data_IF_475959680890
#
_entry.id   IF_475959680890
#
_cell.length_a   1.000
_cell.length_b   1.000
_cell.length_c   1.000
_cell.angle_alpha   90.00
_cell.angle_beta   90.00
_cell.angle_gamma   90.00
#
_symmetry.space_group_name_H-M   'P 1'
#
loop_
_entity.id
_entity.type
_entity.pdbx_description
1 polymer ?
#
# COMPACT_ATOMS: atom_id res chain seq x y z
N UNK A 1 -8.51 19.82 -18.41
CA UNK A 1 -8.25 19.92 -16.91
C UNK A 1 -9.35 20.82 -16.61
N UNK A 2 -10.32 21.40 -15.36
CA UNK A 2 -10.88 22.87 -15.30
C UNK A 2 -9.81 23.20 -14.17
N UNK A 3 -9.41 24.53 -14.42
CA UNK A 3 -8.59 25.41 -13.85
C UNK A 3 -9.24 25.47 -12.20
N UNK A 4 -10.54 25.55 -11.70
CA UNK A 4 -10.93 25.70 -10.46
C UNK A 4 -10.38 24.10 -9.92
N UNK A 5 -10.17 23.04 -10.62
CA UNK A 5 -9.70 21.76 -9.53
C UNK A 5 -8.66 21.92 -9.45
N UNK A 6 -7.46 22.56 -9.98
CA UNK A 6 -5.95 23.28 -10.01
C UNK A 6 -6.29 23.94 -8.24
N UNK A 7 -6.77 24.95 -8.74
CA UNK A 7 -6.71 25.60 -7.41
C UNK A 7 -7.28 25.02 -6.07
N UNK A 8 -8.71 24.30 -6.41
CA UNK A 8 -9.06 23.23 -5.00
C UNK A 8 -8.09 22.78 -4.48
N UNK A 9 -6.74 21.78 -5.28
CA UNK A 9 -6.25 21.05 -4.73
C UNK A 9 -5.33 21.82 -4.28
N UNK A 10 -4.58 22.89 -4.51
CA UNK A 10 -3.57 23.49 -4.35
C UNK A 10 -4.06 24.50 -2.55
N UNK A 11 -5.38 25.01 -2.32
CA UNK A 11 -6.06 25.51 -0.94
C UNK A 11 -6.45 24.52 -0.30
N UNK A 12 -6.59 23.29 -0.64
CA UNK A 12 -6.59 22.00 0.48
C UNK A 12 -5.34 21.50 0.88
N UNK A 13 -4.11 21.53 -0.11
CA UNK A 13 -2.55 21.45 0.45
C UNK A 13 -2.37 22.51 1.77
N UNK A 14 -2.85 23.97 1.25
CA UNK A 14 -2.39 24.96 2.30
C UNK A 14 -3.13 24.37 3.44
N UNK A 15 -4.39 24.34 3.65
CA UNK A 15 -5.60 23.88 4.61
C UNK A 15 -4.23 22.82 5.53
N UNK A 16 -3.99 21.78 4.92
CA UNK A 16 -3.52 20.58 5.32
C UNK A 16 -1.92 20.95 5.93
N UNK A 17 -1.14 22.29 5.34
CA UNK A 17 0.02 22.60 5.96
C UNK A 17 -0.08 23.24 6.86
N UNK A 18 -1.08 24.65 6.81
CA UNK A 18 -1.68 25.03 8.27
C UNK A 18 -2.30 23.90 9.51
N UNK A 19 -2.43 23.17 9.19
CA UNK A 19 -3.14 22.32 10.15
C UNK A 19 -1.76 21.61 11.10
N UNK A 20 -1.47 20.96 9.89
CA UNK A 20 -0.19 20.32 10.20
C UNK A 20 1.06 21.46 11.29
N UNK A 21 1.16 22.56 10.73
CA UNK A 21 1.98 23.84 11.45
C UNK A 21 1.59 24.12 12.55
N UNK A 22 0.14 23.88 12.90
CA UNK A 22 -0.29 24.04 13.94
C UNK A 22 -0.67 23.13 15.23
N UNK A 23 -0.75 21.34 14.94
CA UNK A 23 0.10 20.26 15.43
C UNK A 23 0.46 20.79 16.11
N UNK A 24 2.14 20.97 15.83
CA UNK A 24 3.22 21.04 16.54
C UNK A 24 2.91 22.44 17.97
N UNK A 25 2.31 23.11 17.94
CA UNK A 25 1.61 24.01 18.52
C UNK A 25 1.49 23.57 19.96
N UNK A 26 0.14 22.63 19.49
CA UNK A 26 -0.74 22.07 20.54
C UNK A 26 -0.21 20.88 21.39
N UNK A 27 0.89 20.24 20.78
CA UNK A 27 1.64 18.92 21.66
C UNK A 27 2.54 19.72 22.61
N UNK A 28 2.48 21.22 22.68
CA UNK A 28 3.69 21.76 23.60
C UNK A 28 2.62 22.34 24.56
N UNK A 29 1.28 22.86 24.29
CA UNK A 29 0.74 23.29 25.35
C UNK A 29 -0.42 22.14 26.09
N UNK A 30 -0.37 21.28 25.44
CA UNK A 30 -1.58 19.87 25.99
C UNK A 30 -0.19 19.41 26.98
N UNK A 31 1.42 19.07 27.13
CA UNK A 31 2.11 18.58 28.14
C UNK A 31 2.18 19.50 29.27
N UNK A 32 1.80 20.66 29.71
CA UNK A 32 1.69 21.63 31.01
C UNK A 32 0.39 21.40 31.95
N UNK A 33 -0.94 21.16 30.63
CA UNK A 33 -2.29 20.92 31.19
C UNK A 33 -2.40 19.31 31.75
N UNK A 34 -1.13 18.37 31.52
CA UNK A 34 -1.44 16.86 31.74
C UNK A 34 -0.51 16.11 33.00
N UNK A 35 -0.34 17.50 33.32
CA UNK A 35 0.91 17.44 34.61
C UNK A 35 0.78 16.32 36.11
N UNK A 36 -0.43 15.60 36.30
CA UNK A 36 -0.36 15.03 37.60
C UNK A 36 -1.30 13.88 38.06
N UNK A 37 -2.08 13.33 37.05
CA UNK A 37 -2.77 11.88 36.88
C UNK A 37 -2.69 11.54 35.62
N UNK A 38 -2.09 11.04 35.02
CA UNK A 38 -1.98 10.01 33.33
C UNK A 38 -1.46 9.27 33.58
N UNK A 39 -2.26 8.02 32.87
CA UNK A 39 -2.16 6.73 32.45
C UNK A 39 -1.06 7.14 30.98
N UNK A 40 0.18 6.43 31.28
CA UNK A 40 1.17 6.13 29.79
C UNK A 40 0.84 7.37 28.94
N UNK A 41 0.45 8.73 28.86
CA UNK A 41 0.28 9.22 27.44
C UNK A 41 1.27 9.36 26.21
N UNK A 42 1.91 9.11 26.92
CA UNK A 42 3.71 9.15 26.11
C UNK A 42 3.75 7.51 25.15
N UNK A 43 2.77 6.93 25.07
CA UNK A 43 2.31 5.81 23.95
C UNK A 43 1.50 6.14 23.05
N UNK A 44 0.53 6.79 23.65
CA UNK A 44 -0.63 7.00 22.79
C UNK A 44 0.00 8.28 21.71
N UNK A 45 0.67 8.95 21.61
CA UNK A 45 1.37 9.62 20.81
C UNK A 45 1.85 9.02 19.63
N UNK A 46 2.63 7.88 19.66
CA UNK A 46 3.68 8.03 18.68
C UNK A 46 2.51 6.75 18.27
N UNK A 47 1.45 6.04 18.67
CA UNK A 47 0.48 4.61 18.17
C UNK A 47 -0.14 5.89 17.16
N UNK A 48 -0.89 7.00 17.21
CA UNK A 48 -1.43 7.64 16.30
C UNK A 48 -0.49 8.13 15.21
N UNK A 49 0.56 8.56 15.45
CA UNK A 49 1.30 8.90 14.34
C UNK A 49 1.38 7.70 13.37
N UNK A 50 1.98 6.51 14.12
CA UNK A 50 1.58 5.43 13.30
C UNK A 50 0.41 4.85 12.47
N UNK A 51 -0.39 4.92 13.23
CA UNK A 51 -1.63 4.44 12.83
C UNK A 51 -1.93 5.88 11.52
N UNK A 52 -1.69 6.92 11.47
CA UNK A 52 -1.90 7.85 9.95
C UNK A 52 -0.73 7.22 9.28
N UNK A 53 0.48 7.12 9.48
CA UNK A 53 1.42 6.45 8.35
C UNK A 53 1.05 4.94 8.24
N UNK A 54 0.29 4.16 8.54
CA UNK A 54 -0.66 3.26 8.23
C UNK A 54 -1.41 3.08 7.54
N UNK A 55 -2.27 4.17 7.64
CA UNK A 55 -3.60 4.08 7.18
C UNK A 55 -3.67 5.14 5.43
N UNK A 56 -2.11 6.25 5.45
CA UNK A 56 -2.12 6.66 4.02
C UNK A 56 -0.94 5.77 3.15
N UNK A 57 -0.62 4.82 3.56
CA UNK A 57 0.00 3.93 3.24
C UNK A 57 -0.45 3.05 2.24
N UNK A 58 -1.62 2.53 3.13
CA UNK A 58 -3.23 2.05 2.87
C UNK A 58 -3.87 2.55 1.55
N UNK A 59 -3.81 3.92 1.81
CA UNK A 59 -4.56 4.66 1.02
C UNK A 59 -4.36 5.00 -0.71
N UNK A 60 -2.57 5.18 -0.75
CA UNK A 60 -1.75 4.87 -1.69
C UNK A 60 -2.19 3.38 -2.07
N UNK A 61 -2.20 2.51 -1.86
CA UNK A 61 -2.85 0.83 -2.61
C UNK A 61 -4.07 1.08 -2.95
N UNK A 62 -4.45 1.35 -1.77
CA UNK A 62 -6.42 1.35 -2.73
C UNK A 62 -6.43 2.65 -3.74
N UNK A 63 -5.76 3.82 -3.53
CA UNK A 63 -5.54 4.89 -4.94
C UNK A 63 -5.04 3.53 -6.03
N UNK A 64 -3.97 3.30 -5.69
CA UNK A 64 -2.95 2.62 -7.08
C UNK A 64 -4.27 0.97 -7.45
N UNK A 65 -4.94 0.91 -6.74
CA UNK A 65 -6.23 -0.35 -7.08
C UNK A 65 -6.61 0.31 -8.01
N UNK A 66 -8.01 1.27 -7.81
CA UNK A 66 -8.58 1.77 -8.47
C UNK A 66 -7.90 2.34 -9.42
N UNK A 67 -6.79 2.96 -9.79
CA UNK A 67 -6.17 3.47 -11.20
C UNK A 67 -6.15 2.69 -11.99
N UNK A 68 -5.89 0.72 -11.52
CA UNK A 68 -5.76 -0.21 -12.04
C UNK A 68 -6.86 -0.62 -12.73
N UNK A 69 -7.89 -0.39 -11.47
CA UNK A 69 -9.47 -0.89 -11.93
C UNK A 69 -9.92 -0.09 -13.31
N UNK A 70 -9.51 1.24 -13.13
CA UNK A 70 -9.98 2.01 -14.02
C UNK A 70 -9.43 1.89 -15.58
N UNK A 71 -8.31 1.41 -15.49
CA UNK A 71 -7.32 1.22 -16.97
C UNK A 71 -7.85 0.05 -17.55
N UNK A 72 -8.59 -1.05 -16.83
CA UNK A 72 -8.96 -2.35 -17.34
C UNK A 72 -10.28 -1.71 -17.56
N UNK A 73 -11.01 -0.46 -16.98
CA UNK A 73 -12.38 -0.65 -17.88
C UNK A 73 -11.92 0.04 -19.24
N UNK A 74 -11.20 0.98 -19.43
CA UNK A 74 -10.85 1.41 -20.56
C UNK A 74 -10.31 0.75 -21.82
N UNK A 75 -9.51 -0.29 -21.29
CA UNK A 75 -8.94 -1.53 -22.20
C UNK A 75 -10.32 -2.50 -22.84
N UNK A 76 -10.98 -3.22 -21.83
CA UNK A 76 -12.29 -3.69 -21.99
C UNK A 76 -12.96 -3.09 -22.89
N UNK A 77 -13.15 -2.17 -23.22
CA UNK A 77 -14.13 -1.25 -23.90
C UNK A 77 -13.43 -1.05 -24.91
N UNK A 78 -12.31 -1.71 -25.60
CA UNK A 78 -11.04 -1.50 -26.57
C UNK A 78 -10.74 -2.75 -26.76
N UNK A 79 -11.12 -3.97 -26.35
CA UNK A 79 -10.28 -5.36 -26.92
C UNK A 79 -11.56 -6.31 -26.29
N UNK A 80 -12.33 -6.94 -27.11
CA UNK A 80 -12.98 -7.90 -26.69
C UNK A 80 -12.13 -9.22 -27.10
N UNK A 81 -11.34 -9.40 -26.35
CA UNK A 81 -10.37 -10.79 -26.17
C UNK A 81 -10.32 -11.28 -24.86
N UNK A 82 -11.18 -12.62 -24.63
CA UNK A 82 -11.23 -13.29 -23.40
C UNK A 82 -9.88 -13.84 -22.86
N UNK A 83 -8.63 -14.51 -23.37
CA UNK A 83 -7.25 -14.52 -22.84
C UNK A 83 -6.94 -13.62 -21.94
N UNK A 84 -6.64 -12.25 -22.76
CA UNK A 84 -6.36 -11.26 -21.98
C UNK A 84 -6.63 -10.64 -20.69
N UNK A 85 -8.04 -11.07 -20.19
CA UNK A 85 -8.45 -10.56 -19.24
C UNK A 85 -7.97 -11.71 -17.97
N UNK A 86 -8.43 -13.25 -18.30
CA UNK A 86 -7.58 -13.79 -17.62
C UNK A 86 -6.36 -13.81 -16.65
N UNK A 87 -5.41 -13.34 -17.74
CA UNK A 87 -3.80 -12.99 -17.23
C UNK A 87 -4.04 -12.31 -16.22
N UNK A 88 -4.73 -11.09 -16.39
CA UNK A 88 -4.67 -9.75 -15.71
C UNK A 88 -5.33 -10.41 -14.04
N UNK A 89 -6.65 -11.13 -14.24
CA UNK A 89 -7.09 -11.27 -12.73
C UNK A 89 -5.77 -11.67 -12.02
N UNK A 90 -5.34 -12.23 -12.06
CA UNK A 90 -3.77 -12.78 -11.43
C UNK A 90 -3.13 -11.76 -11.05
N UNK A 91 -2.83 -11.03 -11.78
CA UNK A 91 -1.76 -10.30 -11.66
C UNK A 91 -2.17 -8.95 -10.27
N UNK A 92 -3.62 -9.19 -9.73
CA UNK A 92 -4.35 -8.19 -9.30
C UNK A 92 -4.79 -8.76 -7.78
N UNK A 93 -5.17 -10.32 -8.04
CA UNK A 93 -5.08 -10.73 -6.56
C UNK A 93 -4.56 -10.12 -5.42
N UNK A 94 -3.82 -10.28 -5.29
CA UNK A 94 -2.80 -9.58 -3.59
C UNK A 94 -3.32 -8.33 -3.55
N UNK A 95 -3.51 -7.37 -4.53
CA UNK A 95 -3.65 -6.06 -4.43
C UNK A 95 -4.85 -5.95 -4.32
N UNK A 96 -6.19 -6.87 -5.14
CA UNK A 96 -7.65 -6.74 -4.64
C UNK A 96 -7.61 -7.45 -2.84
N UNK A 97 -7.00 -8.06 -2.75
CA UNK A 97 -6.81 -8.73 -1.39
C UNK A 97 -6.53 -7.73 -0.19
N UNK A 98 -5.43 -6.80 -0.66
CA UNK A 98 -4.90 -5.56 0.37
C UNK A 98 -5.57 -4.24 0.14
N UNK A 99 -6.36 -4.00 -0.67
CA UNK A 99 -6.76 -2.73 -1.05
C UNK A 99 -8.07 -2.69 -2.18
N UNK A 100 -8.53 -4.02 -2.19
CA UNK A 100 -9.66 -3.97 -2.83
C UNK A 100 -11.02 -3.46 -1.67
N UNK A 101 -10.96 -2.73 -0.94
CA UNK A 101 -12.35 -2.38 -0.59
C UNK A 101 -11.63 -1.06 0.23
N UNK A 102 -12.53 -0.44 0.49
CA UNK A 102 -12.85 1.00 1.45
C UNK A 102 -12.20 1.32 2.97
N UNK A 103 -12.51 0.24 3.90
CA UNK A 103 -12.31 0.31 5.16
C UNK A 103 -11.25 -0.52 4.97
N UNK A 104 -9.91 -1.14 4.28
CA UNK A 104 -8.93 -1.73 3.93
C UNK A 104 -7.70 -1.15 4.56
N UNK A 105 -7.89 0.65 3.84
CA UNK A 105 -6.48 1.21 4.55
C UNK A 105 -7.00 1.14 6.00
N UNK A 106 -8.20 1.46 6.59
CA UNK A 106 -8.80 1.19 7.86
C UNK A 106 -7.76 0.40 9.10
N UNK A 107 -7.89 -0.67 8.56
CA UNK A 107 -7.15 -2.31 8.73
C UNK A 107 -6.29 -2.12 9.10
N UNK A 108 -5.61 -1.72 7.63
CA UNK A 108 -4.19 -1.55 7.61
C UNK A 108 -3.55 -0.53 8.56
N UNK A 109 -3.79 0.39 9.09
CA UNK A 109 -3.22 1.64 9.64
C UNK A 109 -3.60 0.94 11.17
N UNK A 110 -4.24 0.56 11.98
CA UNK A 110 -4.66 -0.11 12.80
C UNK A 110 -3.82 -1.21 13.23
N UNK A 111 -3.57 -2.17 12.09
CA UNK A 111 -2.52 -3.62 12.36
C UNK A 111 -0.89 -3.04 11.76
N UNK A 112 -0.80 -1.98 11.31
CA UNK A 112 0.49 -1.31 11.32
C UNK A 112 1.07 -0.74 12.49
N UNK A 113 0.23 0.10 13.12
CA UNK A 113 0.17 1.10 14.47
C UNK A 113 0.13 0.09 15.43
N UNK A 114 -0.15 -1.46 15.72
CA UNK A 114 -0.28 -1.85 16.61
C UNK A 114 1.32 -3.12 16.36
N UNK A 115 1.73 -3.27 15.24
CA UNK A 115 3.04 -4.06 15.21
C UNK A 115 4.09 -2.97 15.80
N UNK A 116 4.03 -1.45 15.37
CA UNK A 116 5.04 -0.59 15.68
C UNK A 116 5.17 -0.44 16.66
N UNK A 117 4.40 -0.81 18.27
CA UNK A 117 4.50 -1.12 19.27
C UNK A 117 5.86 -2.51 20.02
N UNK A 118 5.45 -3.40 18.88
CA UNK A 118 6.78 -4.40 19.45
C UNK A 118 7.97 -3.70 19.07
N UNK A 119 8.98 -3.41 19.55
CA UNK A 119 10.63 -2.58 19.71
C UNK A 119 11.17 -3.20 18.47
N UNK A 120 11.17 -4.87 18.40
CA UNK A 120 11.88 -5.30 17.72
C UNK A 120 11.69 -5.09 16.05
N UNK A 121 10.29 -5.20 15.49
CA UNK A 121 9.39 -5.04 14.32
C UNK A 121 9.29 -3.29 14.18
N UNK A 122 9.65 -2.47 15.17
CA UNK A 122 10.02 -1.01 14.85
C UNK A 122 11.00 -1.03 14.25
N UNK A 123 12.20 -1.65 14.81
CA UNK A 123 13.59 -1.47 14.57
C UNK A 123 13.80 -1.92 13.28
N UNK A 124 13.10 -2.92 12.95
CA UNK A 124 13.26 -3.80 11.01
C UNK A 124 12.43 -2.60 10.56
N UNK A 125 11.63 -2.29 10.59
CA UNK A 125 11.18 -1.45 9.55
C UNK A 125 11.23 -0.22 9.62
N UNK A 126 12.18 0.58 10.76
CA UNK A 126 13.00 1.70 10.91
C UNK A 126 14.39 1.49 9.50
N UNK A 127 14.26 0.54 10.02
CA UNK A 127 15.74 0.43 8.67
C UNK A 127 15.47 -0.25 7.42
N UNK A 128 14.13 -1.17 7.04
CA UNK A 128 13.66 -1.14 5.86
C UNK A 128 12.74 0.27 5.19
N UNK A 129 12.43 0.72 5.59
CA UNK A 129 11.91 2.16 5.33
C UNK A 129 12.85 3.42 5.25
N UNK A 130 14.09 3.08 5.58
CA UNK A 130 15.47 3.78 5.39
C UNK A 130 15.45 5.33 6.47
N UNK A 131 14.66 4.72 7.30
CA UNK A 131 14.13 6.25 8.50
C UNK A 131 15.88 6.81 9.61
N UNK A 132 16.44 5.66 9.51
CA UNK A 132 17.83 5.87 10.09
C UNK A 132 19.10 6.97 9.16
N UNK A 133 18.19 7.40 8.00
CA UNK A 133 19.33 7.98 6.83
C UNK A 133 18.21 9.59 6.78
N UNK A 134 17.35 9.48 7.97
CA UNK A 134 17.02 10.83 7.85
C UNK A 134 15.94 11.21 6.70
N UNK A 135 15.36 10.42 6.04
CA UNK A 135 13.98 10.21 5.19
C UNK A 135 12.73 11.04 5.81
N UNK A 136 11.80 11.88 4.76
CA UNK A 136 10.59 11.83 5.81
C UNK A 136 10.03 11.35 6.20
N UNK A 137 8.56 11.50 6.91
CA UNK A 137 7.54 10.56 6.76
C UNK A 137 6.72 10.22 5.84
N UNK A 138 7.49 11.40 4.53
CA UNK A 138 5.96 10.84 3.35
C UNK A 138 6.77 9.55 3.00
N UNK A 139 8.08 9.91 2.60
CA UNK A 139 9.12 8.13 2.26
C UNK A 139 9.09 7.01 2.84
N UNK A 140 8.71 7.48 4.26
CA UNK A 140 8.53 6.01 5.07
C UNK A 140 6.75 5.46 4.59
N UNK A 141 6.00 6.42 4.16
CA UNK A 141 4.45 5.66 3.83
C UNK A 141 4.58 5.44 2.59
N UNK A 142 5.41 6.02 1.32
CA UNK A 142 5.55 5.28 0.12
C UNK A 142 6.65 3.83 0.20
N UNK A 143 7.49 3.53 1.35
CA UNK A 143 7.96 2.36 1.23
C UNK A 143 7.14 1.29 1.83
N UNK A 144 6.00 1.63 2.95
CA UNK A 144 5.39 0.45 3.54
C UNK A 144 4.64 0.47 2.42
N UNK A 145 4.04 1.35 1.43
CA UNK A 145 2.96 0.97 0.23
C UNK A 145 3.59 -0.48 -0.90
N UNK A 146 5.05 0.02 -0.85
CA UNK A 146 5.80 -0.80 -1.68
C UNK A 146 6.15 -1.97 -0.84
N UNK A 147 6.45 -2.59 0.13
CA UNK A 147 6.70 -3.57 0.75
C UNK A 147 5.81 -4.31 1.06
N UNK A 148 4.51 -3.60 1.20
CA UNK A 148 2.87 -4.28 1.95
C UNK A 148 2.17 -4.70 0.35
N UNK A 149 2.56 -4.52 -0.72
CA UNK A 149 1.50 -3.75 -1.61
C UNK A 149 2.46 -5.06 -3.00
N UNK A 150 3.51 -4.18 -3.29
CA UNK A 150 4.26 -3.96 -4.46
C UNK A 150 5.03 -5.64 -4.55
N UNK A 151 5.87 -5.93 -3.35
CA UNK A 151 6.71 -6.68 -3.38
C UNK A 151 6.26 -8.45 -3.50
N UNK A 152 5.19 -8.18 -2.30
CA UNK A 152 4.13 -9.74 -2.37
C UNK A 152 3.08 -9.90 -3.83
N UNK A 153 3.01 -9.27 -4.49
CA UNK A 153 2.36 -8.66 -5.88
C UNK A 153 3.61 -9.71 -6.68
N UNK A 154 4.97 -8.92 -7.10
CA UNK A 154 5.81 -9.22 -8.10
C UNK A 154 6.35 -10.98 -7.31
N UNK A 155 6.37 -11.58 -6.12
CA UNK A 155 6.78 -12.63 -5.48
C UNK A 155 5.64 -13.53 -6.66
N UNK A 156 4.16 -13.30 -5.94
CA UNK A 156 3.33 -14.00 -6.27
C UNK A 156 3.29 -14.27 -8.43
N UNK A 157 3.63 -12.90 -8.99
CA UNK A 157 4.02 -13.20 -10.78
C UNK A 157 4.88 -13.85 -10.86
N UNK A 158 5.98 -13.56 -10.40
CA UNK A 158 7.40 -14.71 -10.62
C UNK A 158 7.09 -16.05 -10.55
N UNK A 159 6.06 -16.52 -9.28
CA UNK A 159 5.97 -17.83 -8.83
C UNK A 159 5.16 -18.52 -10.31
N UNK A 160 3.99 -17.38 -10.72
CA UNK A 160 2.86 -17.77 -11.41
C UNK A 160 3.51 -18.33 -12.67
N UNK A 161 4.46 -17.51 -13.06
CA UNK A 161 5.17 -17.63 -14.31
C UNK A 161 6.14 -18.92 -14.37
N UNK A 162 6.67 -19.09 -13.32
CA UNK A 162 7.83 -20.48 -13.57
C UNK A 162 6.76 -21.73 -13.10
N UNK A 163 5.35 -21.63 -13.08
CA UNK A 163 4.42 -22.91 -12.95
C UNK A 163 3.90 -22.85 -14.54
N UNK A 164 3.68 -21.92 -15.06
CA UNK A 164 3.04 -21.75 -16.26
C UNK A 164 4.15 -22.37 -17.42
N UNK A 165 5.50 -22.05 -17.28
CA UNK A 165 6.48 -22.55 -18.29
C UNK A 165 7.09 -24.03 -17.80
N UNK A 166 6.70 -24.38 -16.45
CA UNK A 166 6.66 -25.22 -15.92
C UNK A 166 5.53 -26.71 -16.81
N UNK A 167 4.51 -25.94 -16.97
CA UNK A 167 2.69 -26.50 -17.48
C UNK A 167 3.63 -26.75 -18.89
N UNK A 168 3.64 -25.85 -19.59
CA UNK A 168 3.84 -26.06 -20.86
C UNK A 168 4.88 -26.78 -21.81
N UNK A 169 6.09 -26.84 -20.83
CA UNK A 169 7.29 -27.97 -20.88
C UNK A 169 6.69 -29.46 -21.10
N UNK A 170 5.68 -29.83 -19.51
CA UNK A 170 5.02 -30.95 -19.45
C UNK A 170 4.03 -31.51 -20.69
N UNK A 171 2.98 -30.08 -20.87
CA UNK A 171 2.38 -30.70 -22.03
C UNK A 171 2.84 -30.58 -23.68
N UNK A 172 4.06 -29.50 -23.98
CA UNK A 172 4.84 -29.87 -25.45
C UNK A 172 5.82 -31.63 -25.37
N UNK A 173 6.39 -31.78 -23.90
CA UNK A 173 7.12 -33.36 -24.16
C UNK A 173 5.84 -34.18 -24.61
N UNK A 174 4.94 -34.15 -23.51
CA UNK A 174 3.80 -35.28 -24.29
C UNK A 174 3.23 -35.27 -25.70
N UNK A 175 3.20 -33.88 -25.81
CA UNK A 175 2.49 -33.97 -27.63
C UNK A 175 3.73 -34.18 -28.24
N UNK A 176 4.97 -34.29 -28.01
CA UNK A 176 5.89 -34.98 -28.83
C UNK A 176 5.62 -36.71 -28.52
N UNK A 177 6.00 -36.99 -27.68
CA UNK A 177 5.72 -38.15 -27.24
C UNK A 177 4.21 -38.99 -27.99
N UNK A 178 3.47 -38.42 -28.21
CA UNK A 178 2.39 -38.46 -28.99
C UNK A 178 2.74 -38.77 -30.24
N UNK A 179 3.42 -37.41 -30.41
CA UNK A 179 3.80 -37.39 -32.13
C UNK A 179 4.58 -38.98 -32.82
N UNK A 180 5.18 -39.08 -31.18
CA UNK A 180 6.57 -40.46 -32.01
C UNK A 180 5.88 -41.60 -32.09
N UNK A 181 4.36 -41.89 -31.46
CA UNK A 181 4.28 -43.21 -30.94
C UNK A 181 2.84 -43.50 -31.92
N UNK A 182 2.62 -42.20 -32.95
CA UNK A 182 1.98 -42.85 -34.26
C UNK A 182 2.90 -42.91 -35.86
#
# INVERSE_FOLDING_TARGET
MNLKKIFSLIFLGLILINIASDQENWWDKTKGFLGEHVVDVTKIGPFIGNFFIGLFAGLILYLTYLIILWKRRIVDLKKSNKDDVELSEGRTRWLNFVAGRIHKPLFIGIFFATLMQVPIISTVLKFVTLEYFGYSWYSRMVMLAILIGYIPAIIENFRKGMMKNKLERKVNQARVAATRAN
#
